data_IF_014990657770
#
_entry.id   IF_014990657770
#
_cell.length_a   1.000
_cell.length_b   1.000
_cell.length_c   1.000
_cell.angle_alpha   90.00
_cell.angle_beta   90.00
_cell.angle_gamma   90.00
#
_symmetry.space_group_name_H-M   'P 1'
#
loop_
_entity.id
_entity.type
_entity.pdbx_description
1 polymer ?
#
# COMPACT_ATOMS: atom_id res chain seq x y z
N UNK A 1 12.61 -25.40 3.40
CA UNK A 1 11.46 -25.17 3.93
C UNK A 1 10.40 -24.81 2.64
N UNK A 2 9.23 -25.05 1.92
CA UNK A 2 8.69 -25.62 0.91
C UNK A 2 8.41 -23.81 0.32
N UNK A 3 9.03 -23.43 -0.77
CA UNK A 3 9.02 -22.25 -1.49
C UNK A 3 7.06 -22.06 -1.85
N UNK A 4 6.17 -22.69 -1.44
CA UNK A 4 4.69 -22.76 -1.20
C UNK A 4 4.21 -22.35 -0.03
N UNK A 5 4.66 -22.65 0.87
CA UNK A 5 4.73 -22.06 2.32
C UNK A 5 4.92 -20.38 2.40
N UNK A 6 5.62 -20.87 1.88
CA UNK A 6 5.90 -18.68 2.16
C UNK A 6 5.22 -18.24 1.28
N UNK A 7 4.89 -18.59 0.32
CA UNK A 7 3.78 -17.94 -0.83
C UNK A 7 2.34 -17.92 -0.34
N UNK A 8 2.08 -19.10 0.33
CA UNK A 8 0.68 -18.70 0.91
C UNK A 8 0.62 -17.89 2.34
N UNK A 9 1.50 -17.92 2.70
CA UNK A 9 1.73 -17.02 4.14
C UNK A 9 1.80 -15.43 4.03
N UNK A 10 2.48 -15.12 2.20
CA UNK A 10 2.78 -13.79 1.93
C UNK A 10 1.03 -13.37 1.55
N UNK A 11 0.74 -14.45 0.71
CA UNK A 11 -0.98 -14.37 0.33
C UNK A 11 -2.03 -13.65 1.43
N UNK A 12 -2.07 -15.03 2.35
CA UNK A 12 -2.53 -14.44 3.41
C UNK A 12 -2.37 -13.20 4.62
N UNK A 13 -0.97 -13.34 4.41
CA UNK A 13 -0.92 -11.58 4.85
C UNK A 13 -1.23 -10.18 4.03
N UNK A 14 -0.85 -10.29 2.40
CA UNK A 14 -1.49 -9.22 1.54
C UNK A 14 -3.04 -9.40 1.55
N UNK A 15 -3.59 -10.27 1.69
CA UNK A 15 -4.87 -10.32 1.70
C UNK A 15 -5.82 -9.80 2.92
N UNK A 16 -5.15 -9.86 4.02
CA UNK A 16 -5.69 -9.46 5.40
C UNK A 16 -5.34 -7.49 5.33
N UNK A 17 -3.71 -7.66 4.77
CA UNK A 17 -3.95 -6.09 4.72
C UNK A 17 -4.67 -5.18 3.83
N UNK A 18 -5.25 -6.03 2.67
CA UNK A 18 -5.85 -5.33 1.44
C UNK A 18 -7.39 -5.03 1.88
N UNK A 19 -8.08 -6.06 2.52
CA UNK A 19 -9.11 -5.71 3.53
C UNK A 19 -9.01 -4.70 4.35
N UNK A 20 -8.03 -4.54 5.18
CA UNK A 20 -8.20 -3.71 6.26
C UNK A 20 -7.73 -2.18 5.48
N UNK A 21 -6.85 -2.31 4.53
CA UNK A 21 -6.51 -0.93 3.96
C UNK A 21 -8.21 -0.05 3.12
N UNK A 22 -8.77 -0.96 2.42
CA UNK A 22 -10.07 -0.43 1.62
C UNK A 22 -10.84 -0.24 2.88
N UNK A 23 -11.25 -1.09 3.72
CA UNK A 23 -12.45 -0.49 4.66
C UNK A 23 -11.73 0.56 5.29
N UNK A 24 -10.95 0.82 5.40
CA UNK A 24 -10.23 2.21 6.02
C UNK A 24 -10.25 3.60 5.05
N UNK A 25 -9.70 3.29 3.74
CA UNK A 25 -9.70 4.10 2.63
C UNK A 25 -11.36 4.46 2.68
N UNK A 26 -12.35 3.33 2.65
CA UNK A 26 -13.81 3.56 2.07
C UNK A 26 -14.45 4.55 3.43
N UNK A 27 -13.47 4.41 4.53
CA UNK A 27 -14.25 5.00 5.88
C UNK A 27 -13.75 6.49 5.86
N UNK A 28 -12.67 6.52 5.69
CA UNK A 28 -12.00 8.05 5.31
C UNK A 28 -13.02 8.17 4.60
N UNK A 29 -13.11 8.26 2.98
CA UNK A 29 -13.69 8.76 2.03
C UNK A 29 -15.32 9.04 1.79
N UNK A 30 -15.99 8.37 3.09
CA UNK A 30 -17.56 8.31 3.14
C UNK A 30 -17.90 8.93 4.20
N UNK A 31 -16.78 8.95 5.04
CA UNK A 31 -17.63 9.63 6.97
C UNK A 31 -16.71 10.15 7.27
N UNK A 32 -15.61 10.86 6.06
CA UNK A 32 -14.48 11.89 7.11
C UNK A 32 -15.02 13.32 8.40
N UNK A 33 -16.54 13.50 8.00
CA UNK A 33 -16.63 14.31 8.39
C UNK A 33 -17.94 14.08 9.92
N UNK A 34 -18.02 12.80 9.99
CA UNK A 34 -18.82 12.05 10.78
C UNK A 34 -18.51 11.33 12.04
N UNK A 35 -16.73 10.90 11.49
CA UNK A 35 -16.39 9.69 12.23
C UNK A 35 -16.07 10.32 13.88
N UNK A 36 -15.77 9.59 14.85
CA UNK A 36 -15.03 10.07 15.63
C UNK A 36 -13.48 10.30 16.19
N UNK A 37 -12.88 11.05 17.02
CA UNK A 37 -11.27 11.16 16.67
C UNK A 37 -10.73 9.60 16.34
N UNK A 38 -11.31 9.04 17.47
CA UNK A 38 -10.53 7.42 17.87
C UNK A 38 -10.58 6.44 16.26
N UNK A 39 -12.06 6.71 15.90
CA UNK A 39 -12.67 6.00 14.49
C UNK A 39 -11.58 5.97 13.27
N UNK A 40 -10.83 7.21 13.36
CA UNK A 40 -10.39 8.39 12.49
C UNK A 40 -8.66 7.85 12.72
N UNK A 41 -8.71 7.99 13.70
CA UNK A 41 -6.86 7.29 13.79
C UNK A 41 -6.64 5.98 13.67
N UNK A 42 -7.86 4.77 13.99
CA UNK A 42 -7.83 3.34 14.03
C UNK A 42 -7.53 3.39 12.50
N UNK A 43 -8.97 4.02 11.18
CA UNK A 43 -8.54 4.15 10.14
C UNK A 43 -7.44 4.33 9.20
N UNK A 44 -6.88 5.67 9.84
CA UNK A 44 -5.31 5.74 9.36
C UNK A 44 -4.29 5.46 9.60
N UNK A 45 -4.14 4.70 11.12
CA UNK A 45 -3.37 3.58 11.45
C UNK A 45 -3.14 2.57 10.37
N UNK A 46 -4.41 1.58 9.80
CA UNK A 46 -4.66 0.80 8.98
C UNK A 46 -3.34 1.47 7.64
N UNK A 47 -3.87 2.52 7.39
CA UNK A 47 -3.29 2.99 6.32
C UNK A 47 -1.96 2.76 6.60
N UNK A 48 -1.55 3.99 7.48
CA UNK A 48 -0.17 3.78 7.44
C UNK A 48 0.64 2.30 7.43
N UNK A 49 -0.08 1.40 7.82
CA UNK A 49 1.03 -0.19 8.09
C UNK A 49 0.99 -0.42 6.32
N UNK A 50 0.15 0.04 5.70
CA UNK A 50 0.49 0.16 4.08
C UNK A 50 1.36 1.01 3.51
N UNK A 51 0.67 1.95 3.89
CA UNK A 51 2.12 3.49 3.15
C UNK A 51 3.13 3.66 3.83
N UNK A 52 3.58 3.16 4.44
CA UNK A 52 5.03 3.24 5.48
C UNK A 52 5.85 2.31 4.89
N UNK A 53 5.49 1.54 4.78
CA UNK A 53 6.96 -0.18 4.53
C UNK A 53 6.96 0.38 2.52
N UNK A 54 5.81 0.66 1.96
CA UNK A 54 5.68 1.21 0.61
C UNK A 54 6.78 2.84 0.80
N UNK A 55 6.26 3.51 1.21
CA UNK A 55 7.50 4.84 1.26
C UNK A 55 8.93 4.55 2.24
N UNK A 56 9.31 3.53 2.68
CA UNK A 56 10.57 3.07 3.49
C UNK A 56 11.30 2.43 2.37
N UNK A 57 10.53 1.59 1.41
CA UNK A 57 11.40 0.88 0.00
C UNK A 57 11.64 1.77 -0.80
N UNK A 58 10.36 2.66 -0.89
CA UNK A 58 10.65 4.03 -2.09
C UNK A 58 12.55 4.81 -1.40
N UNK A 59 12.88 5.18 -0.35
CA UNK A 59 13.13 5.88 -0.07
C UNK A 59 14.65 4.89 0.08
N UNK A 60 14.96 3.76 0.08
CA UNK A 60 15.76 2.73 0.63
C UNK A 60 16.24 2.53 -0.72
N UNK A 61 15.46 2.34 -1.71
CA UNK A 61 15.67 2.10 -2.96
C UNK A 61 16.38 3.59 -3.83
N UNK A 62 17.02 4.57 -2.82
CA UNK A 62 17.76 5.12 -3.19
C UNK A 62 19.31 4.68 -3.01
N UNK A 63 19.56 3.62 -2.92
CA UNK A 63 20.85 3.31 -2.85
C UNK A 63 20.41 1.55 -3.73
N UNK A 64 21.00 1.35 -4.37
CA UNK A 64 21.39 0.30 -5.47
C UNK A 64 21.53 -1.27 -4.34
N UNK A 65 20.43 -2.58 -4.11
CA UNK A 65 20.83 -3.11 -3.55
C UNK A 65 19.86 -4.34 -4.46
N UNK A 66 20.22 -5.29 -5.31
CA UNK A 66 19.37 -6.47 -5.93
C UNK A 66 19.33 -7.16 -4.60
N UNK A 67 18.25 -7.39 -3.83
CA UNK A 67 17.55 -8.61 -4.01
C UNK A 67 16.26 -8.71 -4.16
N UNK A 68 15.78 -10.14 -4.21
CA UNK A 68 14.27 -10.27 -5.01
C UNK A 68 13.66 -11.02 -3.34
N UNK A 69 12.11 -10.34 -3.30
CA UNK A 69 11.36 -10.48 -2.85
C UNK A 69 10.13 -9.30 -2.01
N UNK A 70 10.43 -8.02 -1.94
CA UNK A 70 9.86 -7.33 -1.58
C UNK A 70 9.16 -6.12 -2.38
N UNK A 71 9.65 -6.38 -3.39
CA UNK A 71 9.71 -5.29 -4.13
C UNK A 71 8.58 -5.06 -5.55
N UNK A 72 7.29 -6.34 -5.38
CA UNK A 72 6.45 -6.11 -6.41
C UNK A 72 5.62 -4.96 -6.51
N UNK A 73 4.94 -4.34 -5.21
CA UNK A 73 3.87 -3.48 -5.16
C UNK A 73 4.34 -1.98 -5.55
N UNK A 74 6.00 -1.93 -5.51
CA UNK A 74 6.56 -0.95 -5.65
C UNK A 74 7.14 -1.18 -6.98
N UNK A 75 7.29 -1.91 -7.54
CA UNK A 75 7.59 -2.65 -8.99
C UNK A 75 6.10 -2.18 -9.84
N UNK A 76 5.23 -2.58 -9.68
CA UNK A 76 3.70 -2.70 -9.92
C UNK A 76 3.49 -0.64 -10.10
N UNK A 77 3.52 -0.15 -8.69
CA UNK A 77 3.41 1.16 -8.91
C UNK A 77 4.47 2.20 -9.95
N UNK A 78 5.49 1.69 -9.80
CA UNK A 78 6.92 2.04 -10.99
C UNK A 78 6.85 1.73 -12.36
N UNK A 79 5.49 0.90 -12.70
CA UNK A 79 5.96 0.55 -13.81
C UNK A 79 4.36 1.23 -14.31
N UNK A 80 3.59 1.45 -13.51
CA UNK A 80 2.30 2.19 -13.83
C UNK A 80 2.08 3.85 -13.66
N UNK A 81 3.31 4.44 -13.30
CA UNK A 81 3.67 5.40 -13.16
C UNK A 81 5.31 5.71 -13.70
N UNK A 82 5.85 5.22 -14.66
CA UNK A 82 7.21 4.96 -15.80
C UNK A 82 7.40 6.46 -15.99
N UNK A 83 6.34 6.99 -16.52
CA UNK A 83 6.46 8.20 -17.03
C UNK A 83 6.89 9.40 -15.92
N UNK A 84 6.39 9.34 -15.00
CA UNK A 84 6.12 10.26 -13.67
C UNK A 84 6.65 9.68 -12.20
N UNK A 85 7.51 8.55 -12.41
CA UNK A 85 8.16 8.13 -10.73
C UNK A 85 8.83 9.14 -10.04
N UNK A 86 9.40 10.03 -10.41
CA UNK A 86 10.15 11.19 -9.50
C UNK A 86 9.21 11.64 -9.09
N UNK A 87 8.25 12.30 -9.63
CA UNK A 87 7.12 12.96 -8.70
C UNK A 87 6.24 12.10 -8.45
N UNK A 88 5.97 10.60 -8.57
CA UNK A 88 5.11 10.04 -7.99
C UNK A 88 5.31 9.73 -6.56
N UNK A 89 6.45 8.95 -6.79
CA UNK A 89 7.84 8.63 -5.63
C UNK A 89 7.39 9.83 -4.21
N UNK A 90 7.85 11.04 -4.78
CA UNK A 90 7.56 12.54 -3.62
C UNK A 90 6.11 12.59 -2.75
N UNK A 91 5.42 12.19 -3.98
CA UNK A 91 3.76 12.28 -3.42
C UNK A 91 3.59 11.31 -2.13
N UNK A 92 4.22 9.69 -2.57
CA UNK A 92 3.79 8.91 -1.63
C UNK A 92 4.64 9.38 -0.32
N UNK A 93 5.82 10.01 -0.43
CA UNK A 93 6.42 10.51 1.09
C UNK A 93 5.71 11.47 1.98
N UNK A 94 5.23 12.44 0.38
CA UNK A 94 4.44 13.62 1.33
C UNK A 94 3.01 12.78 1.93
N UNK A 95 2.08 12.03 1.23
CA UNK A 95 0.91 11.34 2.05
C UNK A 95 1.62 10.43 3.17
N UNK A 96 2.34 9.98 3.30
CA UNK A 96 2.95 9.61 4.33
C UNK A 96 3.20 10.52 5.76
N UNK A 97 3.98 11.17 5.11
CA UNK A 97 4.06 12.70 5.94
C UNK A 97 2.49 13.05 6.78
N UNK A 98 2.06 13.52 5.79
CA UNK A 98 0.75 13.86 6.06
C UNK A 98 -0.34 12.71 6.92
N UNK A 99 -0.63 11.39 6.46
CA UNK A 99 -0.76 10.45 7.22
C UNK A 99 -0.35 10.78 9.16
N UNK A 100 0.74 10.58 8.97
CA UNK A 100 1.62 10.89 10.14
C UNK A 100 1.52 11.89 11.10
N UNK A 101 1.15 13.17 10.36
CA UNK A 101 0.89 14.19 11.20
C UNK A 101 -0.71 14.52 11.58
N UNK A 102 -1.32 13.54 11.35
CA UNK A 102 -2.68 13.55 11.41
C UNK A 102 -3.32 15.08 11.73
N UNK A 103 -3.01 15.57 10.01
CA UNK A 103 -4.07 17.34 9.73
C UNK A 103 -4.47 16.77 8.62
N UNK A 104 -6.06 17.03 9.09
CA UNK A 104 -6.99 16.36 8.74
C UNK A 104 -7.54 16.42 7.57
N UNK A 105 -6.89 16.81 6.57
CA UNK A 105 -7.16 17.25 5.04
C UNK A 105 -6.23 16.02 4.34
N UNK A 106 -6.90 15.44 3.82
CA UNK A 106 -6.35 14.62 2.76
C UNK A 106 -7.13 15.52 1.43
N UNK A 107 -6.31 16.04 0.23
CA UNK A 107 -6.88 16.07 -0.91
C UNK A 107 -7.60 14.96 -1.93
N UNK A 108 -8.28 15.54 -2.91
CA UNK A 108 -8.73 14.39 -3.93
C UNK A 108 -7.37 13.98 -4.47
N UNK A 109 -6.08 14.29 -4.38
CA UNK A 109 -5.01 13.51 -4.59
C UNK A 109 -4.29 12.54 -4.33
N UNK A 110 -4.55 12.91 -2.61
CA UNK A 110 -4.24 11.88 -1.30
C UNK A 110 -5.28 10.40 -1.49
N UNK A 111 -6.29 10.59 -1.86
CA UNK A 111 -7.10 9.72 -1.80
C UNK A 111 -7.30 8.75 -3.53
N UNK A 112 -6.52 9.40 -4.64
CA UNK A 112 -6.06 9.04 -5.33
C UNK A 112 -4.96 8.17 -5.65
N UNK A 113 -4.13 7.97 -4.83
CA UNK A 113 -2.50 7.44 -4.77
C UNK A 113 -2.94 6.85 -3.96
N UNK A 114 -4.17 6.52 -2.54
CA UNK A 114 -4.63 5.84 -1.66
C UNK A 114 -5.05 4.51 -2.57
N UNK A 115 -5.96 5.11 -3.55
CA UNK A 115 -6.83 4.07 -4.19
C UNK A 115 -5.77 3.36 -5.33
N UNK A 116 -5.00 4.26 -5.88
CA UNK A 116 -3.73 3.20 -6.65
C UNK A 116 -2.72 2.22 -5.65
N UNK A 117 -2.23 2.43 -4.93
CA UNK A 117 -2.14 1.90 -3.58
C UNK A 117 -2.60 0.60 -3.14
N UNK A 118 -3.97 0.66 -3.13
CA UNK A 118 -4.95 -1.00 -3.06
C UNK A 118 -4.98 -1.23 -4.16
N UNK A 119 -4.98 -0.66 -5.44
CA UNK A 119 -4.72 -1.41 -6.70
C UNK A 119 -3.83 -2.32 -7.02
N UNK A 120 -2.59 -1.62 -6.51
CA UNK A 120 -1.31 -1.85 -6.82
C UNK A 120 -1.03 -3.66 -5.35
N UNK A 121 -1.55 -3.38 -4.68
CA UNK A 121 -1.91 -4.93 -3.55
C UNK A 121 -2.91 -5.61 -3.43
N UNK A 122 -3.91 -5.57 -4.75
CA UNK A 122 -4.66 -6.20 -5.06
C UNK A 122 -3.66 -6.94 -6.15
N UNK A 123 -3.99 -6.66 -6.68
CA UNK A 123 -2.42 -6.97 -8.54
C UNK A 123 -1.81 -7.76 -7.49
N UNK A 124 -0.70 -7.56 -6.85
CA UNK A 124 0.01 -8.37 -5.90
C UNK A 124 -0.57 -9.31 -5.72
N UNK A 125 -1.82 -9.58 -4.50
CA UNK A 125 -3.00 -10.40 -3.99
C UNK A 125 -2.99 -11.68 -5.04
N UNK A 126 -3.10 -11.17 -6.57
CA UNK A 126 -3.81 -11.84 -7.25
C UNK A 126 -2.41 -12.74 -7.90
N UNK A 127 -0.98 -12.00 -8.50
CA UNK A 127 -0.19 -12.52 -8.48
C UNK A 127 0.17 -13.81 -7.62
N UNK A 128 -0.12 -13.66 -6.90
CA UNK A 128 0.11 -14.56 -5.42
C UNK A 128 -0.58 -15.83 -5.72
N UNK A 129 -1.88 -15.61 -5.93
CA UNK A 129 -2.98 -16.66 -5.89
C UNK A 129 -2.76 -17.73 -7.06
N UNK A 130 -2.51 -16.76 -8.33
CA UNK A 130 -2.42 -17.51 -9.25
C UNK A 130 -0.59 -18.37 -9.23
N UNK A 131 0.28 -18.16 -8.71
CA UNK A 131 1.53 -18.92 -8.24
C UNK A 131 0.97 -19.65 -7.34
N UNK A 132 0.40 -19.49 -6.48
CA UNK A 132 -0.61 -20.96 -5.80
C UNK A 132 -1.55 -21.71 -6.75
N UNK A 133 -1.84 -21.34 -7.20
CA UNK A 133 -2.79 -22.23 -8.26
C UNK A 133 -2.11 -22.91 -9.28
N UNK A 134 -0.64 -22.56 -9.91
CA UNK A 134 0.02 -23.39 -10.59
C UNK A 134 0.60 -24.25 -9.86
N UNK A 135 1.24 -24.29 -8.65
CA UNK A 135 1.83 -25.33 -7.76
C UNK A 135 0.83 -26.58 -7.49
N UNK A 136 -0.02 -26.37 -7.62
CA UNK A 136 -1.61 -27.47 -6.87
C UNK A 136 -1.27 -28.59 -8.08
#
# INVERSE_FOLDING_TARGET
MSNLGVIASRFDINSKSLKEFDTSLRILKKEKNKLKPSELNNAIGKILKVVEPISEGIKDNLSTSVDISENNIINILQDRHEENWPKYRENIIKLRDKLRSKKFQLSEEDFQLLEDIADALDAECGYLFQRLSERI
#
